data_IF_273877938931
#
_entry.id   IF_273877938931
#
_cell.length_a   1.000
_cell.length_b   1.000
_cell.length_c   1.000
_cell.angle_alpha   90.00
_cell.angle_beta   90.00
_cell.angle_gamma   90.00
#
_symmetry.space_group_name_H-M   'P 1'
#
loop_
_entity.id
_entity.type
_entity.pdbx_description
1 polymer ?
#
# COMPACT_ATOMS: atom_id res chain seq x y z
N UNK A 1 16.22 32.56 -54.75
CA UNK A 1 15.20 33.80 -55.74
C UNK A 1 14.72 32.48 -56.98
N UNK A 2 13.81 32.74 -57.31
CA UNK A 2 12.34 33.55 -57.00
C UNK A 2 10.98 32.60 -56.74
N UNK A 3 10.23 32.85 -56.33
CA UNK A 3 8.71 33.24 -56.73
C UNK A 3 8.11 34.25 -57.96
N UNK A 4 7.58 33.94 -58.41
CA UNK A 4 6.03 34.13 -58.05
C UNK A 4 4.47 33.60 -58.51
N UNK A 5 3.56 34.15 -58.25
CA UNK A 5 2.23 34.71 -59.07
C UNK A 5 0.92 33.71 -58.96
N UNK A 6 0.43 34.50 -57.99
CA UNK A 6 -1.21 35.23 -58.34
C UNK A 6 -2.41 34.60 -59.60
N UNK A 7 -3.49 34.60 -59.42
CA UNK A 7 -4.36 35.48 -59.88
C UNK A 7 -5.62 34.54 -59.97
N UNK A 8 -6.58 35.05 -59.46
CA UNK A 8 -8.03 35.84 -59.97
C UNK A 8 -8.62 35.04 -60.63
N UNK A 9 -10.24 35.46 -60.14
CA UNK A 9 -11.30 36.15 -60.55
C UNK A 9 -12.47 35.45 -59.35
N UNK A 10 -13.65 36.25 -59.20
CA UNK A 10 -15.05 37.22 -59.67
C UNK A 10 -15.75 35.86 -60.22
N UNK A 11 -16.87 36.39 -59.51
CA UNK A 11 -17.84 37.04 -59.35
C UNK A 11 -19.71 36.80 -59.33
N UNK A 12 -20.09 37.26 -58.10
CA UNK A 12 -21.50 38.05 -57.82
C UNK A 12 -22.19 37.07 -59.00
N UNK A 13 -23.92 37.14 -58.56
CA UNK A 13 -25.13 38.15 -57.72
C UNK A 13 -26.14 37.32 -57.54
N UNK A 14 -26.64 37.61 -56.72
CA UNK A 14 -28.18 38.75 -56.35
C UNK A 14 -29.36 38.15 -56.94
N UNK A 15 -29.99 38.23 -55.79
CA UNK A 15 -31.43 39.06 -55.64
C UNK A 15 -32.48 37.94 -54.86
N UNK A 16 -32.48 38.22 -53.31
CA UNK A 16 -34.12 37.83 -53.17
C UNK A 16 -35.22 38.95 -53.83
N UNK A 17 -36.41 38.48 -53.74
CA UNK A 17 -37.39 39.00 -52.04
C UNK A 17 -38.66 37.45 -52.66
N UNK A 18 -39.21 37.26 -51.51
CA UNK A 18 -40.35 37.14 -50.98
C UNK A 18 -41.43 35.95 -51.44
N UNK A 19 -42.01 35.59 -50.78
CA UNK A 19 -43.54 35.45 -50.26
C UNK A 19 -44.03 35.04 -48.94
N UNK A 20 -44.62 35.33 -48.08
CA UNK A 20 -45.42 35.16 -46.67
C UNK A 20 -46.47 33.86 -47.20
N UNK A 21 -46.56 32.95 -46.44
CA UNK A 21 -47.63 32.21 -45.97
C UNK A 21 -47.59 31.78 -44.39
N UNK A 22 -48.67 32.44 -43.61
CA UNK A 22 -49.34 31.94 -42.28
C UNK A 22 -49.56 30.64 -42.63
N UNK A 23 -49.77 29.84 -41.67
CA UNK A 23 -50.56 29.11 -41.07
C UNK A 23 -50.08 28.41 -38.93
N UNK A 24 -50.41 29.04 -38.77
CA UNK A 24 -51.04 28.06 -37.67
C UNK A 24 -50.52 27.30 -36.92
N UNK A 25 -49.85 27.21 -35.48
CA UNK A 25 -49.64 26.52 -34.28
C UNK A 25 -50.82 25.33 -33.96
N UNK A 26 -50.44 24.73 -33.40
CA UNK A 26 -50.94 24.42 -31.88
C UNK A 26 -49.62 24.22 -30.92
N UNK A 27 -49.77 25.02 -29.83
CA UNK A 27 -49.34 24.97 -28.66
C UNK A 27 -49.76 23.40 -28.15
N UNK A 28 -48.62 22.63 -27.50
CA UNK A 28 -48.44 21.93 -26.64
C UNK A 28 -47.40 22.03 -25.54
N UNK A 29 -47.57 21.99 -24.61
CA UNK A 29 -46.89 22.11 -23.08
C UNK A 29 -45.80 21.32 -22.67
N UNK A 30 -44.69 21.88 -22.18
CA UNK A 30 -43.85 21.00 -20.97
C UNK A 30 -42.25 20.20 -21.51
N UNK A 31 -41.86 21.12 -22.07
CA UNK A 31 -40.52 20.35 -21.93
C UNK A 31 -39.33 20.84 -20.81
N UNK A 32 -39.30 20.49 -19.94
CA UNK A 32 -38.25 20.83 -18.28
C UNK A 32 -37.31 20.33 -19.31
N UNK A 33 -36.03 20.42 -19.01
CA UNK A 33 -34.58 20.58 -19.07
C UNK A 33 -34.42 19.17 -18.88
N UNK A 34 -33.39 18.27 -18.87
CA UNK A 34 -33.18 17.02 -18.54
C UNK A 34 -32.57 17.62 -16.95
N UNK A 35 -32.43 16.82 -15.71
CA UNK A 35 -32.22 17.15 -14.65
C UNK A 35 -30.72 15.82 -14.95
N UNK A 36 -30.23 17.08 -15.10
CA UNK A 36 -28.77 16.34 -14.18
C UNK A 36 -29.00 15.50 -13.01
N UNK A 37 -28.34 14.35 -13.51
CA UNK A 37 -28.16 12.98 -12.02
C UNK A 37 -27.42 13.48 -11.17
N UNK A 38 -28.19 13.97 -9.97
CA UNK A 38 -27.84 13.80 -8.78
C UNK A 38 -27.04 12.27 -8.00
N UNK A 39 -26.92 11.27 -8.97
CA UNK A 39 -27.01 9.95 -8.65
C UNK A 39 -25.26 10.14 -7.94
N UNK A 40 -24.49 10.58 -8.15
CA UNK A 40 -22.68 10.22 -8.12
C UNK A 40 -22.18 10.10 -6.70
N UNK A 41 -22.76 11.19 -5.95
CA UNK A 41 -22.37 11.88 -4.71
C UNK A 41 -23.05 10.80 -3.48
N UNK A 42 -24.68 10.55 -3.53
CA UNK A 42 -25.27 9.57 -2.56
C UNK A 42 -24.67 8.05 -2.72
N UNK A 43 -24.10 7.61 -3.68
CA UNK A 43 -23.40 6.35 -3.74
C UNK A 43 -21.99 6.05 -2.91
N UNK A 44 -21.31 7.55 -3.25
CA UNK A 44 -19.80 7.30 -3.10
C UNK A 44 -20.10 7.96 -1.30
N UNK A 45 -20.92 8.28 -0.90
CA UNK A 45 -21.40 8.90 0.54
C UNK A 45 -21.42 7.43 1.42
N UNK A 46 -22.86 6.99 0.69
CA UNK A 46 -23.86 5.61 1.27
C UNK A 46 -22.19 4.46 1.42
N UNK A 47 -21.60 3.99 0.41
CA UNK A 47 -19.87 3.21 0.93
C UNK A 47 -19.06 3.82 1.59
N UNK A 48 -19.10 4.85 1.84
CA UNK A 48 -17.85 5.32 2.77
C UNK A 48 -18.65 5.10 4.34
N UNK A 49 -19.73 5.31 4.75
CA UNK A 49 -20.67 5.19 5.66
C UNK A 49 -21.25 3.41 5.48
N UNK A 50 -20.79 3.08 5.12
CA UNK A 50 -21.46 1.41 4.90
C UNK A 50 -19.92 0.59 5.46
N UNK A 51 -18.50 1.19 4.79
CA UNK A 51 -17.06 1.17 5.11
C UNK A 51 -17.25 1.32 6.88
N UNK A 52 -17.29 2.51 7.31
CA UNK A 52 -17.09 2.53 8.58
C UNK A 52 -17.90 2.01 9.63
N UNK A 53 -19.40 1.44 9.07
CA UNK A 53 -20.18 0.53 10.01
C UNK A 53 -20.18 -0.70 9.78
N UNK A 54 -19.26 -1.27 9.12
CA UNK A 54 -18.41 -2.49 8.41
C UNK A 54 -17.54 -2.58 9.91
N UNK A 55 -16.63 -1.56 9.83
CA UNK A 55 -15.09 -1.36 10.70
C UNK A 55 -15.93 -1.42 12.01
N UNK A 56 -16.99 -0.58 12.44
CA UNK A 56 -17.47 -0.63 13.78
C UNK A 56 -17.91 -1.74 14.51
N UNK A 57 -18.84 -2.85 13.44
CA UNK A 57 -19.20 -4.17 13.43
C UNK A 57 -18.40 -5.15 13.87
N UNK A 58 -17.05 -4.59 13.13
CA UNK A 58 -16.10 -6.05 13.26
C UNK A 58 -15.34 -5.23 14.31
N UNK A 59 -15.15 -4.26 15.49
CA UNK A 59 -14.81 -3.99 15.95
C UNK A 59 -15.47 -4.45 17.48
N UNK A 60 -17.33 -4.12 17.33
CA UNK A 60 -17.57 -4.45 18.38
C UNK A 60 -17.54 -5.95 18.59
N UNK A 61 -18.05 -6.68 17.46
CA UNK A 61 -18.12 -8.38 17.21
C UNK A 61 -16.32 -8.96 17.66
N UNK A 62 -15.06 -8.23 17.33
CA UNK A 62 -13.97 -8.74 17.72
C UNK A 62 -14.00 -8.32 19.17
N UNK A 63 -14.45 -7.43 19.98
CA UNK A 63 -14.41 -7.17 21.27
C UNK A 63 -14.91 -7.76 22.38
N UNK A 64 -16.61 -8.47 21.65
CA UNK A 64 -17.31 -9.00 22.14
C UNK A 64 -17.11 -10.69 22.04
N UNK A 65 -16.23 -10.79 20.56
CA UNK A 65 -16.18 -12.61 20.93
C UNK A 65 -14.30 -12.73 21.65
N UNK A 66 -13.46 -12.03 22.16
CA UNK A 66 -12.05 -12.08 22.56
C UNK A 66 -11.32 -12.43 21.56
N UNK A 67 -11.45 -11.78 20.31
CA UNK A 67 -10.62 -12.21 19.19
C UNK A 67 -9.76 -11.55 19.84
N UNK A 68 -9.37 -10.11 20.08
CA UNK A 68 -8.16 -9.11 20.42
C UNK A 68 -7.56 -9.45 21.69
N UNK A 69 -8.37 -10.72 22.26
CA UNK A 69 -7.63 -10.89 23.36
C UNK A 69 -6.27 -12.62 22.97
N UNK A 70 -6.36 -12.93 22.24
CA UNK A 70 -5.49 -13.88 21.32
C UNK A 70 -4.41 -13.36 20.68
N UNK A 71 -4.21 -11.92 20.47
CA UNK A 71 -3.19 -10.83 19.87
C UNK A 71 -2.17 -10.66 20.67
N UNK A 72 -0.88 -11.34 20.43
CA UNK A 72 0.32 -10.98 21.37
C UNK A 72 0.59 -9.55 21.64
N UNK A 73 0.44 -8.63 22.67
CA UNK A 73 0.49 -7.37 22.75
C UNK A 73 2.06 -7.87 23.17
N UNK A 74 3.30 -6.50 22.97
CA UNK A 74 3.94 -6.44 22.96
C UNK A 74 4.73 -4.96 23.23
N UNK A 75 5.00 -4.16 24.28
CA UNK A 75 5.19 -3.10 24.36
C UNK A 75 6.32 -2.20 23.86
N UNK A 76 6.16 -1.36 23.14
CA UNK A 76 7.29 -0.78 22.48
C UNK A 76 7.20 0.63 23.38
N UNK A 77 8.69 1.17 23.94
CA UNK A 77 8.81 1.97 24.37
C UNK A 77 9.24 3.25 23.25
N UNK A 78 9.08 4.59 23.42
CA UNK A 78 9.52 5.46 22.69
C UNK A 78 10.98 5.15 22.21
N UNK A 79 11.03 5.93 21.02
CA UNK A 79 12.63 6.06 20.39
C UNK A 79 13.57 6.60 21.58
N UNK A 80 14.22 6.38 22.27
CA UNK A 80 15.22 6.94 23.33
C UNK A 80 16.78 7.79 22.17
N UNK A 81 17.13 6.95 20.93
CA UNK A 81 18.06 7.65 20.23
C UNK A 81 17.69 8.97 18.91
N UNK A 82 16.38 9.48 19.03
CA UNK A 82 15.79 10.64 18.64
C UNK A 82 14.98 11.52 19.33
N UNK A 83 15.19 12.78 19.30
CA UNK A 83 14.21 13.83 19.92
C UNK A 83 13.20 13.43 19.47
N UNK A 84 11.75 13.63 20.36
CA UNK A 84 10.30 13.32 18.99
C UNK A 84 10.32 14.39 18.26
N UNK A 85 10.83 15.43 18.64
CA UNK A 85 10.63 16.56 17.73
C UNK A 85 11.65 17.02 16.66
N UNK A 86 12.42 15.81 16.40
CA UNK A 86 13.34 15.41 15.22
C UNK A 86 12.59 14.43 14.66
N UNK A 87 11.24 13.77 15.15
CA UNK A 87 10.56 12.95 14.14
C UNK A 87 9.37 13.68 13.49
N UNK A 88 9.26 13.91 11.94
CA UNK A 88 7.94 14.07 10.91
C UNK A 88 7.14 13.42 11.85
N UNK A 89 5.81 14.17 12.54
CA UNK A 89 4.57 13.15 12.55
C UNK A 89 3.45 14.62 12.35
N UNK A 90 2.09 13.60 12.39
CA UNK A 90 0.70 14.83 11.81
C UNK A 90 -0.29 13.57 12.75
N UNK A 91 -0.79 14.11 14.42
CA UNK A 91 -2.01 13.14 14.73
C UNK A 91 -3.04 12.87 13.34
N UNK A 92 -3.36 13.40 12.14
CA UNK A 92 -4.16 12.68 11.45
C UNK A 92 -3.85 11.96 10.49
N UNK A 93 -1.86 11.41 10.50
CA UNK A 93 -1.43 10.59 9.44
C UNK A 93 -0.82 9.05 10.54
N UNK A 94 -1.41 8.01 10.49
CA UNK A 94 -1.10 7.08 11.53
C UNK A 94 0.14 6.23 10.29
N UNK A 95 1.03 6.06 11.51
CA UNK A 95 2.13 4.70 10.67
C UNK A 95 2.64 3.97 11.66
N UNK A 96 1.85 2.87 10.43
CA UNK A 96 2.53 1.21 11.05
C UNK A 96 3.23 0.60 10.52
N UNK A 97 4.21 0.22 11.13
CA UNK A 97 5.35 -0.52 10.23
C UNK A 97 5.03 -2.40 10.37
N UNK A 98 4.57 -2.37 9.22
CA UNK A 98 3.97 -4.03 9.11
C UNK A 98 5.85 -4.56 9.01
N UNK A 99 5.69 -5.94 9.69
CA UNK A 99 7.43 -6.70 9.69
C UNK A 99 6.88 -7.76 9.18
N UNK A 100 7.03 -8.43 8.27
CA UNK A 100 7.16 -9.64 7.87
C UNK A 100 8.69 -10.99 8.11
N UNK A 101 8.29 -11.42 9.27
CA UNK A 101 9.11 -12.73 9.35
C UNK A 101 9.27 -13.62 8.99
N UNK A 102 10.07 -14.53 8.57
CA UNK A 102 10.36 -15.76 8.47
C UNK A 102 10.63 -16.76 10.30
N UNK A 103 9.80 -16.13 11.04
CA UNK A 103 10.11 -17.10 12.44
C UNK A 103 9.19 -18.18 12.34
N UNK A 104 9.76 -19.22 12.98
CA UNK A 104 9.13 -20.69 13.20
C UNK A 104 8.83 -20.18 14.74
N UNK A 105 7.17 -21.02 14.84
CA UNK A 105 6.10 -20.66 16.17
C UNK A 105 7.67 -21.02 17.49
N UNK A 106 8.83 -21.42 17.36
CA UNK A 106 9.66 -21.57 18.72
C UNK A 106 11.09 -20.48 18.83
N UNK A 107 11.29 -19.91 17.82
CA UNK A 107 12.34 -18.54 17.70
C UNK A 107 12.11 -17.80 18.21
N UNK A 108 12.66 -17.10 19.25
CA UNK A 108 12.87 -16.16 20.07
C UNK A 108 13.02 -14.82 19.30
N UNK A 109 12.04 -13.57 18.98
CA UNK A 109 11.91 -12.46 18.18
C UNK A 109 13.73 -12.06 17.85
N UNK A 110 14.66 -12.40 18.96
CA UNK A 110 16.40 -11.97 18.69
C UNK A 110 16.79 -12.72 17.61
N UNK A 111 16.49 -13.71 16.88
CA UNK A 111 16.73 -14.93 16.05
C UNK A 111 16.34 -14.56 14.97
N UNK A 112 15.42 -13.80 14.62
CA UNK A 112 14.66 -13.85 13.75
C UNK A 112 15.09 -12.32 12.98
N UNK A 113 15.32 -12.63 11.22
CA UNK A 113 16.04 -11.33 10.11
C UNK A 113 14.19 -10.94 9.81
N UNK A 114 13.77 -9.62 10.02
CA UNK A 114 12.92 -8.99 9.14
C UNK A 114 13.36 -9.12 7.65
N UNK A 115 12.46 -9.70 6.70
CA UNK A 115 12.77 -9.95 5.42
C UNK A 115 11.88 -8.64 5.02
N UNK A 116 10.75 -8.36 5.19
CA UNK A 116 9.61 -7.47 4.80
C UNK A 116 9.33 -6.18 5.85
N UNK A 117 9.56 -5.00 5.49
CA UNK A 117 9.48 -3.66 6.33
C UNK A 117 8.67 -3.25 5.33
N UNK A 118 7.81 -3.25 5.80
CA UNK A 118 6.43 -2.05 4.58
C UNK A 118 5.99 -0.83 5.99
N UNK A 119 6.12 0.02 5.82
CA UNK A 119 5.14 1.28 6.88
C UNK A 119 3.99 1.44 5.76
N UNK A 120 2.84 1.46 6.87
CA UNK A 120 1.55 1.86 6.35
C UNK A 120 1.54 2.65 6.73
N UNK A 121 1.31 3.69 6.17
CA UNK A 121 0.33 5.41 6.31
C UNK A 121 -1.06 5.72 5.89
N UNK A 122 -1.44 5.38 7.20
CA UNK A 122 -3.50 5.80 6.78
C UNK A 122 -3.35 7.72 7.33
N UNK A 123 -3.43 8.12 6.27
CA UNK A 123 -3.91 9.86 6.21
C UNK A 123 -5.04 10.22 5.74
N UNK A 124 -5.86 10.51 6.86
CA UNK A 124 -6.90 10.90 7.11
C UNK A 124 -6.96 12.28 6.43
N UNK A 125 -5.78 12.93 6.24
CA UNK A 125 -6.22 14.06 5.21
C UNK A 125 -6.83 14.19 4.00
N UNK A 126 -5.76 13.30 3.18
CA UNK A 126 -6.12 13.01 1.87
C UNK A 126 -6.46 11.64 1.50
N UNK A 127 -7.73 10.87 2.91
CA UNK A 127 -8.48 9.65 2.28
C UNK A 127 -7.74 8.62 1.96
N UNK A 128 -6.25 8.27 1.88
CA UNK A 128 -5.91 7.49 1.25
C UNK A 128 -4.96 6.53 2.72
N UNK A 129 -4.90 5.43 1.77
CA UNK A 129 -3.12 4.31 2.39
C UNK A 129 -2.52 4.38 1.42
N UNK A 130 -1.33 4.85 2.12
CA UNK A 130 0.32 4.85 1.58
C UNK A 130 0.96 3.71 1.91
N UNK A 131 1.78 3.25 1.40
CA UNK A 131 2.47 1.76 1.85
C UNK A 131 4.06 2.07 1.04
N UNK A 132 4.78 2.20 2.00
CA UNK A 132 6.12 2.47 2.18
C UNK A 132 7.25 0.96 1.88
N UNK A 133 7.26 0.21 0.85
CA UNK A 133 8.76 -0.13 1.31
C UNK A 133 10.13 -0.17 1.65
N UNK A 134 10.56 -0.72 2.66
CA UNK A 134 11.86 -0.41 3.09
C UNK A 134 12.65 -1.65 2.77
N UNK A 135 13.92 -1.18 1.66
CA UNK A 135 14.74 -2.85 0.97
C UNK A 135 15.53 -3.44 2.16
N UNK A 136 15.55 -4.15 2.55
CA UNK A 136 16.62 -5.42 4.06
C UNK A 136 17.80 -4.48 3.97
N UNK A 137 18.33 -4.54 2.61
CA UNK A 137 19.91 -4.46 2.28
C UNK A 137 20.34 -3.10 2.38
N UNK A 138 19.35 -2.27 2.79
CA UNK A 138 19.96 -0.32 2.94
C UNK A 138 20.99 -0.96 3.71
N UNK A 139 21.91 0.02 3.79
CA UNK A 139 23.23 0.18 4.41
C UNK A 139 23.01 1.71 5.44
N UNK A 140 22.69 1.27 6.79
CA UNK A 140 22.18 2.23 7.66
C UNK A 140 22.38 2.39 9.08
N UNK A 141 22.95 3.19 9.88
CA UNK A 141 23.33 3.25 11.36
C UNK A 141 22.33 2.69 12.14
N UNK A 142 22.32 1.76 13.10
CA UNK A 142 21.76 0.80 13.68
C UNK A 142 21.75 1.72 15.43
N UNK A 143 20.95 2.24 15.99
CA UNK A 143 21.37 2.75 17.02
C UNK A 143 21.61 1.75 18.65
N UNK A 144 20.73 1.46 18.45
CA UNK A 144 21.05 0.06 20.05
C UNK A 144 22.21 -0.84 19.77
N UNK A 145 22.99 -0.86 18.65
CA UNK A 145 24.55 -1.59 18.43
C UNK A 145 25.35 -0.43 17.97
N UNK A 146 25.19 0.66 18.05
CA UNK A 146 26.23 2.18 17.65
C UNK A 146 26.97 1.38 16.77
N UNK A 147 26.49 1.03 15.21
CA UNK A 147 26.97 0.68 14.24
C UNK A 147 26.17 0.47 12.89
N UNK A 148 27.00 1.01 11.91
CA UNK A 148 25.94 0.94 10.58
C UNK A 148 26.72 -0.63 9.89
N UNK A 149 25.15 -1.29 9.35
CA UNK A 149 24.78 -2.41 9.16
C UNK A 149 23.79 -2.40 7.75
N UNK A 150 23.36 -3.72 7.58
CA UNK A 150 21.80 -3.59 6.71
C UNK A 150 20.59 -3.55 7.41
N UNK A 151 19.68 -2.49 7.02
CA UNK A 151 18.72 -2.56 7.82
C UNK A 151 17.91 -3.60 8.58
N UNK A 152 18.12 -5.16 7.80
CA UNK A 152 17.18 -6.30 8.48
C UNK A 152 18.42 -6.79 9.73
N UNK A 153 18.92 -6.37 9.74
CA UNK A 153 20.31 -6.45 11.11
C UNK A 153 19.40 -5.88 11.86
N UNK A 154 18.97 -4.81 12.31
CA UNK A 154 18.42 -4.15 13.53
C UNK A 154 17.15 -5.13 14.12
N UNK A 155 16.45 -5.99 13.36
CA UNK A 155 15.60 -6.96 14.25
C UNK A 155 16.60 -7.62 14.98
N UNK A 156 17.69 -8.20 14.27
CA UNK A 156 18.67 -9.34 14.93
C UNK A 156 19.31 -8.60 16.68
N UNK A 157 19.65 -7.17 16.20
CA UNK A 157 20.22 -6.65 17.48
C UNK A 157 19.58 -6.38 18.86
N UNK A 158 17.90 -5.55 18.13
CA UNK A 158 17.10 -4.80 18.90
C UNK A 158 15.83 -5.21 18.86
N UNK A 159 15.27 -5.98 18.34
CA UNK A 159 14.18 -6.73 18.26
C UNK A 159 13.72 -5.86 17.10
N UNK A 160 12.02 -6.06 17.26
CA UNK A 160 11.05 -5.87 16.29
C UNK A 160 11.38 -3.87 16.83
N UNK A 161 11.32 -3.49 17.61
CA UNK A 161 11.64 -2.06 18.65
C UNK A 161 12.82 -1.66 17.89
N UNK A 162 13.78 -2.09 17.93
CA UNK A 162 14.92 -1.85 17.42
C UNK A 162 14.56 -1.53 16.10
N UNK A 163 13.61 -2.18 15.06
CA UNK A 163 13.63 -1.32 13.53
C UNK A 163 13.37 -0.84 13.51
N UNK A 164 11.78 -0.39 14.30
CA UNK A 164 11.31 0.95 14.62
C UNK A 164 12.25 2.05 15.23
N UNK A 165 13.24 2.22 15.94
CA UNK A 165 14.01 3.06 16.50
C UNK A 165 14.72 2.91 14.88
N UNK A 166 15.63 2.19 14.36
CA UNK A 166 16.61 2.59 13.45
C UNK A 166 15.45 3.20 12.26
N UNK A 167 14.14 2.88 11.58
CA UNK A 167 14.22 3.52 10.48
C UNK A 167 13.58 5.34 11.03
N UNK A 168 12.89 5.41 11.99
CA UNK A 168 12.63 6.78 12.99
C UNK A 168 14.02 7.65 12.88
N UNK A 169 15.16 7.11 13.60
CA UNK A 169 16.70 7.89 14.00
C UNK A 169 17.40 8.16 11.95
N UNK A 170 17.03 7.10 11.26
CA UNK A 170 17.53 7.27 9.61
C UNK A 170 16.51 8.09 8.74
N UNK A 171 15.18 7.79 8.75
CA UNK A 171 14.53 8.69 7.69
C UNK A 171 13.46 9.60 8.42
N UNK A 172 13.94 10.09 9.88
CA UNK A 172 13.01 11.21 10.84
C UNK A 172 11.30 10.64 10.48
N UNK A 173 10.73 9.94 10.53
CA UNK A 173 9.46 9.84 10.24
C UNK A 173 8.37 8.75 11.46
N UNK A 174 8.43 9.43 12.34
CA UNK A 174 7.34 9.05 14.06
C UNK A 174 6.66 7.49 12.95
N UNK A 175 6.73 6.52 13.74
CA UNK A 175 6.25 5.53 13.68
C UNK A 175 5.32 4.75 15.06
N UNK A 176 4.02 4.98 14.51
CA UNK A 176 3.23 5.16 16.22
C UNK A 176 3.33 3.65 16.37
N UNK A 177 2.99 3.02 15.24
CA UNK A 177 2.78 1.37 16.10
C UNK A 177 3.89 0.58 15.06
N UNK A 178 3.84 -1.12 15.57
CA UNK A 178 4.03 -1.69 14.61
C UNK A 178 3.55 -3.40 14.43
N UNK A 179 3.15 -4.20 13.51
CA UNK A 179 2.33 -5.10 13.63
C UNK A 179 3.47 -6.25 12.82
N UNK A 180 3.71 -7.26 13.81
CA UNK A 180 4.24 -8.59 13.35
C UNK A 180 3.85 -9.86 12.30
N UNK A 181 4.10 -10.31 11.29
CA UNK A 181 3.29 -11.46 10.45
C UNK A 181 4.41 -11.88 10.37
N UNK A 182 3.97 -13.52 10.78
CA UNK A 182 5.00 -14.81 10.10
C UNK A 182 4.00 -15.05 8.95
N UNK A 183 4.99 -16.08 8.08
CA UNK A 183 4.49 -16.83 7.22
C UNK A 183 2.84 -17.26 7.21
N UNK A 184 3.04 -17.94 8.34
CA UNK A 184 1.65 -18.91 8.85
C UNK A 184 0.09 -17.78 8.55
N UNK A 185 0.43 -16.86 9.40
CA UNK A 185 -0.51 -15.81 9.54
C UNK A 185 -0.99 -15.16 7.98
N UNK A 186 0.10 -14.83 7.31
CA UNK A 186 -0.15 -14.41 5.73
C UNK A 186 -0.94 -15.35 5.30
N UNK A 187 -0.50 -16.31 5.02
CA UNK A 187 -1.58 -17.86 4.22
C UNK A 187 -2.63 -17.85 5.42
N UNK A 188 -3.18 -17.72 5.80
CA UNK A 188 -4.16 -17.60 6.66
C UNK A 188 -5.01 -16.76 6.41
N UNK A 189 -4.38 -15.20 6.77
CA UNK A 189 -5.34 -14.40 6.38
C UNK A 189 -5.64 -14.12 5.04
N UNK A 190 -4.66 -14.78 3.57
CA UNK A 190 -5.30 -14.64 3.03
C UNK A 190 -6.33 -15.60 2.46
N UNK A 191 -6.44 -16.96 2.98
CA UNK A 191 -7.25 -17.80 2.47
C UNK A 191 -8.69 -17.61 3.12
N UNK A 192 -8.66 -17.00 4.54
CA UNK A 192 -9.85 -16.62 5.16
C UNK A 192 -10.98 -15.22 4.42
N UNK A 193 -9.67 -14.59 3.29
CA UNK A 193 -10.62 -13.38 2.23
C UNK A 193 -10.97 -14.60 1.27
N UNK A 194 -10.95 -16.18 0.78
CA UNK A 194 -11.26 -16.28 -0.18
C UNK A 194 -9.65 -16.26 -1.37
N UNK A 195 -8.45 -15.82 -0.87
CA UNK A 195 -7.68 -15.97 -2.14
C UNK A 195 -7.20 -13.91 -2.51
N UNK A 196 -6.66 -13.83 -3.11
CA UNK A 196 -6.35 -12.39 -3.88
C UNK A 196 -6.28 -12.77 -4.92
N UNK A 197 -6.58 -11.65 -5.81
CA UNK A 197 -6.36 -11.70 -7.30
C UNK A 197 -5.17 -11.32 -7.87
N UNK A 198 -4.14 -11.66 -8.26
CA UNK A 198 -2.65 -11.48 -9.06
C UNK A 198 -2.47 -11.81 -10.43
N UNK A 199 -2.23 -11.11 -11.10
CA UNK A 199 -1.72 -11.39 -12.65
C UNK A 199 0.03 -11.67 -12.36
N UNK A 200 -0.07 -13.21 -12.59
CA UNK A 200 1.79 -13.92 -12.79
C UNK A 200 1.85 -14.02 -14.46
N UNK A 201 3.03 -13.52 -14.44
CA UNK A 201 4.03 -13.68 -15.44
C UNK A 201 4.73 -15.40 -16.02
N UNK A 202 4.81 -15.54 -16.87
CA UNK A 202 5.08 -16.88 -17.25
C UNK A 202 6.94 -17.13 -16.54
N UNK A 203 7.69 -16.02 -16.43
CA UNK A 203 8.86 -16.25 -15.40
C UNK A 203 8.71 -17.18 -14.33
N UNK A 204 7.49 -15.88 -13.36
CA UNK A 204 7.40 -16.32 -11.80
C UNK A 204 6.94 -17.38 -11.48
N UNK A 205 5.71 -17.81 -12.86
CA UNK A 205 5.27 -19.15 -12.63
C UNK A 205 5.90 -20.40 -13.03
N UNK A 206 7.16 -20.11 -13.93
CA UNK A 206 8.21 -21.31 -14.12
C UNK A 206 8.80 -21.53 -12.90
N UNK A 207 9.27 -20.13 -12.31
CA UNK A 207 10.27 -19.85 -10.93
C UNK A 207 9.99 -20.73 -10.21
N UNK A 208 8.42 -20.50 -9.48
CA UNK A 208 7.88 -21.00 -8.37
C UNK A 208 7.30 -22.65 -8.86
N UNK A 209 6.53 -22.99 -9.91
CA UNK A 209 6.74 -24.46 -9.81
C UNK A 209 7.83 -25.15 -10.36
N UNK A 210 8.78 -25.07 -10.77
CA UNK A 210 9.84 -25.67 -11.71
C UNK A 210 10.71 -25.70 -9.99
N UNK A 211 10.55 -25.23 -8.70
CA UNK A 211 11.53 -25.02 -7.46
C UNK A 211 10.70 -25.94 -6.07
N UNK A 212 10.06 -26.85 -6.39
CA UNK A 212 8.72 -26.90 -5.37
C UNK A 212 9.77 -27.35 -3.73
N UNK A 213 11.52 -27.70 -4.13
CA UNK A 213 12.03 -27.74 -2.58
C UNK A 213 11.96 -26.15 -1.92
N UNK A 214 11.86 -24.90 -2.52
CA UNK A 214 11.55 -24.19 -2.05
C UNK A 214 10.49 -22.93 -1.59
N UNK A 215 9.74 -23.82 -2.19
CA UNK A 215 8.52 -22.86 -2.39
C UNK A 215 7.29 -23.88 -1.87
N UNK A 216 7.25 -25.02 -1.05
CA UNK A 216 6.40 -25.71 -0.59
C UNK A 216 5.90 -26.61 -1.59
N UNK A 217 6.10 -26.92 -2.69
CA UNK A 217 5.39 -27.63 -3.47
C UNK A 217 4.31 -27.16 -4.18
N UNK A 218 4.44 -25.50 -4.21
CA UNK A 218 3.41 -24.25 -4.91
C UNK A 218 3.45 -24.67 -6.30
N UNK A 219 2.04 -25.23 -6.92
CA UNK A 219 1.82 -24.55 -8.42
C UNK A 219 1.35 -23.34 -8.51
N UNK A 220 1.80 -22.16 -9.35
CA UNK A 220 1.13 -21.13 -10.40
C UNK A 220 1.36 -21.24 -11.69
N UNK A 221 0.54 -20.62 -12.30
CA UNK A 221 0.21 -20.37 -13.60
C UNK A 221 0.53 -19.30 -14.28
N UNK A 222 0.75 -18.46 -15.42
CA UNK A 222 0.54 -17.47 -15.85
C UNK A 222 -0.65 -16.99 -16.39
N UNK A 223 -0.83 -15.67 -16.14
CA UNK A 223 -1.87 -14.91 -16.33
C UNK A 223 -2.86 -14.33 -14.81
N UNK A 224 -4.32 -14.22 -14.65
CA UNK A 224 -4.92 -13.52 -14.05
C UNK A 224 -5.24 -14.54 -12.70
N UNK A 225 -4.86 -14.94 -11.92
CA UNK A 225 -5.38 -15.63 -10.80
C UNK A 225 -5.74 -15.72 -9.64
N UNK A 226 -6.37 -16.03 -8.50
CA UNK A 226 -7.07 -15.98 -7.51
C UNK A 226 -6.25 -16.87 -6.60
N UNK A 227 -5.16 -16.44 -6.40
CA UNK A 227 -3.93 -16.98 -5.46
C UNK A 227 -4.61 -17.23 -4.09
N UNK A 228 -4.58 -18.43 -3.52
CA UNK A 228 -4.53 -19.20 -2.36
C UNK A 228 -3.51 -18.48 -1.30
N UNK A 229 -3.81 -18.76 -0.01
CA UNK A 229 -2.40 -18.28 1.12
C UNK A 229 -1.11 -18.74 0.64
N UNK A 230 -0.72 -20.02 0.28
CA UNK A 230 0.10 -20.82 -0.10
C UNK A 230 1.40 -20.23 -1.81
N UNK A 231 0.27 -20.09 -2.34
CA UNK A 231 0.54 -19.76 -3.74
C UNK A 231 0.47 -17.72 -3.75
N UNK A 232 0.28 -17.36 -2.68
CA UNK A 232 0.53 -15.52 -2.88
C UNK A 232 1.54 -15.43 -2.20
N UNK A 233 2.03 -16.56 -0.87
CA UNK A 233 3.48 -16.68 0.51
C UNK A 233 4.22 -16.83 -1.03
N UNK A 234 4.12 -17.67 -1.66
CA UNK A 234 5.34 -18.19 -2.70
C UNK A 234 5.90 -16.94 -3.78
N UNK A 235 4.94 -16.57 -4.46
CA UNK A 235 4.67 -15.12 -5.23
C UNK A 235 5.47 -13.97 -4.55
N UNK A 236 5.12 -13.93 -3.02
CA UNK A 236 6.08 -12.91 -2.59
C UNK A 236 7.48 -13.61 -1.99
N UNK A 237 7.55 -14.42 -2.11
CA UNK A 237 9.58 -14.99 -1.91
C UNK A 237 10.09 -15.12 -3.13
N UNK A 238 9.83 -14.80 -4.27
CA UNK A 238 10.44 -15.10 -5.75
C UNK A 238 11.75 -14.29 -5.63
N UNK A 239 12.84 -14.39 -5.86
CA UNK A 239 14.18 -13.56 -5.51
C UNK A 239 14.88 -13.86 -6.50
N UNK A 240 14.87 -15.14 -7.15
CA UNK A 240 15.93 -15.79 -8.56
C UNK A 240 15.76 -15.15 -10.03
N UNK A 241 14.54 -14.76 -10.10
CA UNK A 241 14.62 -14.10 -11.59
C UNK A 241 14.69 -12.57 -11.90
N UNK A 242 14.74 -12.56 -10.41
CA UNK A 242 14.84 -10.34 -10.70
C UNK A 242 15.87 -10.21 -9.27
N UNK A 243 15.24 -8.61 -8.52
CA UNK A 243 15.79 -8.21 -7.63
C UNK A 243 15.30 -7.88 -6.89
N UNK A 244 15.01 -7.54 -5.52
CA UNK A 244 14.72 -7.48 -4.09
C UNK A 244 13.68 -6.15 -4.80
N UNK A 245 14.05 -5.47 -5.50
CA UNK A 245 13.37 -4.27 -5.62
C UNK A 245 11.53 -4.99 -6.13
N UNK A 246 11.91 -5.81 -7.08
CA UNK A 246 10.75 -6.70 -7.61
C UNK A 246 10.14 -7.12 -6.76
N UNK A 247 10.98 -8.14 -5.84
CA UNK A 247 10.18 -8.64 -4.56
C UNK A 247 9.37 -7.65 -3.87
N UNK A 248 9.84 -6.40 -3.25
CA UNK A 248 9.29 -5.69 -2.73
C UNK A 248 7.85 -5.06 -3.67
N UNK A 249 7.80 -4.98 -5.10
CA UNK A 249 6.94 -4.68 -5.67
C UNK A 249 6.11 -5.75 -5.40
N UNK A 250 6.28 -7.17 -5.68
CA UNK A 250 5.19 -8.01 -5.88
C UNK A 250 4.59 -8.19 -4.30
N UNK A 251 4.88 -8.08 -3.14
CA UNK A 251 4.61 -7.87 -2.05
C UNK A 251 3.49 -6.58 -1.79
N UNK A 252 4.18 -5.74 -2.62
CA UNK A 252 2.66 -4.38 -2.55
C UNK A 252 1.96 -4.73 -3.27
N UNK A 253 1.70 -5.55 -4.63
CA UNK A 253 0.74 -5.89 -5.50
C UNK A 253 -0.47 -7.10 -4.46
N UNK A 254 0.51 -7.72 -3.60
CA UNK A 254 -0.12 -9.19 -2.69
C UNK A 254 -1.07 -7.54 -1.97
N UNK A 255 -0.66 -7.01 -0.74
CA UNK A 255 -1.07 -6.19 0.11
C UNK A 255 -2.13 -5.46 -0.58
N UNK A 256 -2.01 -4.92 -2.14
CA UNK A 256 -2.86 -4.28 -2.81
C UNK A 256 -4.31 -4.91 -2.69
N UNK A 257 -4.28 -6.29 -3.37
CA UNK A 257 -5.12 -6.89 -3.85
C UNK A 257 -5.64 -7.78 -2.40
N UNK A 258 -5.02 -7.60 -0.98
CA UNK A 258 -5.93 -7.95 -0.01
C UNK A 258 -6.48 -6.67 0.38
N UNK A 259 -6.14 -5.70 0.42
CA UNK A 259 -6.85 -4.33 0.47
C UNK A 259 -8.34 -4.74 -0.48
N UNK A 260 -8.61 -4.78 -1.35
CA UNK A 260 -9.01 -4.41 -2.39
C UNK A 260 -10.03 -5.44 -1.99
N UNK A 261 -9.80 -7.10 -1.48
CA UNK A 261 -10.45 -7.77 -1.40
C UNK A 261 -11.15 -7.51 0.10
N UNK A 262 -10.52 -7.28 1.09
CA UNK A 262 -11.49 -7.00 2.38
C UNK A 262 -12.18 -5.67 2.00
N UNK A 263 -11.93 -4.72 1.01
CA UNK A 263 -13.65 -3.85 1.14
C UNK A 263 -14.46 -4.64 0.02
N UNK A 264 -14.66 -5.54 -0.68
CA UNK A 264 -15.32 -6.15 -1.30
C UNK A 264 -15.89 -7.04 -0.28
N UNK A 265 -15.81 -7.34 0.64
CA UNK A 265 -15.70 -8.95 2.19
C UNK A 265 -17.18 -8.11 2.85
N UNK A 266 -17.70 -9.52 2.79
CA UNK A 266 -19.03 -9.23 3.84
C UNK A 266 -18.52 -9.31 5.25
N UNK A 267 -19.18 -8.87 6.48
CA UNK A 267 -18.61 -8.29 7.72
C UNK A 267 -18.42 -10.08 8.63
N UNK A 268 -19.00 -11.12 7.88
CA UNK A 268 -18.66 -12.13 8.67
C UNK A 268 -17.39 -12.48 7.88
N UNK A 269 -17.07 -12.79 6.70
CA UNK A 269 -15.96 -12.91 6.48
C UNK A 269 -14.41 -12.34 6.51
N UNK A 270 -14.66 -10.93 6.93
CA UNK A 270 -13.55 -9.81 7.82
C UNK A 270 -13.69 -10.26 9.34
N UNK A 271 -14.61 -10.90 9.73
CA UNK A 271 -14.64 -11.59 11.30
C UNK A 271 -13.71 -12.60 11.18
N UNK A 272 -14.41 -13.76 10.40
CA UNK A 272 -13.17 -14.87 10.31
C UNK A 272 -11.94 -14.71 10.09
N UNK A 273 -11.48 -13.59 9.16
CA UNK A 273 -10.15 -13.21 9.15
C UNK A 273 -9.63 -13.11 9.78
N UNK A 274 -10.26 -12.08 10.73
CA UNK A 274 -9.97 -11.39 12.18
C UNK A 274 -9.03 -12.41 13.12
N UNK A 275 -10.57 -13.05 13.12
CA UNK A 275 -10.52 -14.21 14.24
C UNK A 275 -9.55 -15.25 13.81
N UNK A 276 -9.14 -15.52 12.54
CA UNK A 276 -8.16 -16.94 12.36
C UNK A 276 -6.77 -15.95 12.39
N UNK A 277 -6.17 -14.90 12.34
CA UNK A 277 -5.23 -14.26 12.19
C UNK A 277 -4.60 -14.44 13.15
N UNK A 278 -5.57 -13.30 14.41
CA UNK A 278 -5.29 -12.93 15.43
C UNK A 278 -4.33 -13.66 16.20
N UNK A 279 -4.41 -14.86 16.32
CA UNK A 279 -3.53 -15.98 16.92
C UNK A 279 -1.87 -15.48 16.70
N UNK A 280 -1.67 -15.13 15.57
CA UNK A 280 -0.44 -14.87 14.90
C UNK A 280 -0.07 -13.62 14.90
N UNK A 281 -0.37 -12.76 15.36
CA UNK A 281 -0.47 -11.33 15.18
C UNK A 281 0.10 -10.92 16.56
N UNK A 282 1.53 -10.46 16.47
CA UNK A 282 2.37 -9.42 17.29
C UNK A 282 2.65 -7.74 17.00
N UNK A 283 1.98 -7.03 18.01
CA UNK A 283 1.89 -6.03 18.02
C UNK A 283 2.26 -4.73 19.38
N UNK A 284 2.38 -3.94 19.61
CA UNK A 284 2.70 -3.00 20.42
C UNK A 284 1.21 -2.12 20.77
N UNK A 285 0.38 -2.42 19.57
CA UNK A 285 -1.13 -1.41 19.50
C UNK A 285 -1.59 -2.63 20.97
N UNK A 286 -2.15 -1.20 21.99
CA UNK A 286 -3.59 -1.62 22.64
C UNK A 286 -4.47 -1.70 21.96
N UNK A 287 -5.81 -2.71 22.30
CA UNK A 287 -6.40 -2.87 22.18
C UNK A 287 -7.38 -2.16 21.67
N UNK A 288 -7.29 -0.84 22.06
CA UNK A 288 -8.43 0.21 21.92
C UNK A 288 -7.30 1.12 20.39
N UNK A 289 -6.21 0.93 20.74
CA UNK A 289 -5.45 1.97 19.62
C UNK A 289 -5.45 0.60 18.13
N UNK A 290 -5.45 -0.61 18.39
CA UNK A 290 -5.68 -0.80 16.97
C UNK A 290 -7.37 -0.94 16.30
N UNK A 291 -8.07 -0.70 17.55
CA UNK A 291 -9.75 -0.44 17.15
C UNK A 291 -10.13 0.70 16.36
N UNK A 292 -9.07 1.71 16.93
CA UNK A 292 -9.00 3.34 16.15
C UNK A 292 -8.64 2.88 14.86
N UNK A 293 -7.30 2.84 14.79
CA UNK A 293 -6.62 2.44 13.57
C UNK A 293 -7.16 1.45 12.52
N UNK A 294 -8.25 0.35 13.35
CA UNK A 294 -8.86 -0.23 11.88
C UNK A 294 -10.06 0.46 11.43
N UNK A 295 -10.61 1.56 11.94
CA UNK A 295 -11.89 1.98 11.74
C UNK A 295 -11.25 2.76 11.06
N UNK A 296 -10.02 3.79 11.13
CA UNK A 296 -9.43 5.14 10.37
C UNK A 296 -9.17 4.15 8.72
N UNK A 297 -8.65 3.11 9.46
CA UNK A 297 -7.78 2.55 7.79
C UNK A 297 -9.10 2.28 6.69
N UNK A 298 -10.45 1.95 7.48
CA UNK A 298 -11.91 1.96 6.65
C UNK A 298 -11.88 2.97 5.98
N UNK A 299 -11.51 4.00 6.72
CA UNK A 299 -12.43 5.24 5.76
C UNK A 299 -11.44 5.75 4.59
N UNK A 300 -10.22 5.85 5.09
CA UNK A 300 -8.99 5.74 4.29
C UNK A 300 -8.54 4.98 3.00
N UNK A 301 -9.05 4.20 2.96
CA UNK A 301 -9.09 2.78 2.47
C UNK A 301 -9.44 3.41 0.74
N UNK A 302 -9.93 4.34 0.35
CA UNK A 302 -10.78 5.20 -0.69
C UNK A 302 -9.69 4.54 -2.38
N UNK A 303 -8.20 5.33 -1.45
CA UNK A 303 -6.97 5.02 -3.02
C UNK A 303 -5.95 4.54 -2.35
N UNK A 304 -4.96 3.76 -2.96
CA UNK A 304 -4.13 3.36 -2.55
C UNK A 304 -2.54 3.40 -2.93
N UNK A 305 -1.59 4.29 -2.68
CA UNK A 305 -0.26 4.50 -3.65
C UNK A 305 0.82 3.71 -2.49
N UNK A 306 1.79 3.96 -3.47
CA UNK A 306 3.08 2.89 -3.51
C UNK A 306 4.46 3.39 -3.60
N UNK A 307 5.38 3.30 -2.33
CA UNK A 307 6.39 4.06 -2.73
C UNK A 307 7.73 2.82 -2.10
N UNK A 308 8.78 3.06 -2.38
CA UNK A 308 10.12 2.26 -1.92
C UNK A 308 10.84 2.83 -1.36
N UNK A 309 11.60 2.68 -0.64
CA UNK A 309 13.47 3.47 0.22
C UNK A 309 14.21 2.12 -0.51
N UNK A 310 15.20 2.76 -0.94
CA UNK A 310 15.61 3.75 -1.64
C UNK A 310 14.98 4.68 -2.62
N UNK A 311 14.35 5.17 -2.71
CA UNK A 311 13.52 6.06 -4.11
C UNK A 311 14.36 6.30 -5.12
N UNK A 312 13.85 6.07 -6.46
CA UNK A 312 14.62 5.93 -7.69
C UNK A 312 16.07 7.33 -7.56
N UNK A 313 16.87 7.21 -8.46
CA UNK A 313 18.24 7.64 -8.02
C UNK A 313 18.87 8.39 -7.11
N UNK A 314 18.24 7.91 -6.04
CA UNK A 314 18.90 8.19 -4.50
C UNK A 314 19.61 6.69 -4.07
N UNK A 315 20.32 5.99 -4.70
CA UNK A 315 20.86 5.00 -3.79
C UNK A 315 21.65 4.56 -5.17
N UNK A 316 22.74 3.34 -4.67
CA UNK A 316 23.73 2.78 -5.32
C UNK A 316 24.23 1.83 -5.24
N UNK A 317 24.67 0.18 -5.70
CA UNK A 317 25.23 -0.71 -5.23
C UNK A 317 26.87 -0.41 -4.68
N UNK A 318 26.86 -1.39 -3.36
CA UNK A 318 28.57 -1.05 -2.78
C UNK A 318 28.52 -2.44 -1.79
N UNK A 319 29.94 -2.27 -1.98
CA UNK A 319 30.71 -3.45 -1.18
C UNK A 319 31.24 -2.96 0.13
N UNK A 320 30.46 -3.18 1.29
CA UNK A 320 31.11 -2.77 2.62
C UNK A 320 31.62 -4.03 3.26
N UNK A 321 33.08 -3.89 4.03
CA UNK A 321 33.31 -5.18 4.72
C UNK A 321 33.25 -6.23 4.60
N UNK A 322 33.06 -6.62 3.03
CA UNK A 322 32.73 -7.64 2.49
C UNK A 322 31.55 -8.07 2.03
N UNK A 323 30.33 -7.43 2.42
CA UNK A 323 28.85 -7.27 2.02
C UNK A 323 28.49 -6.23 0.94
N UNK A 324 27.94 -6.65 0.33
CA UNK A 324 27.23 -6.44 -0.80
C UNK A 324 25.75 -5.73 -0.35
N UNK A 325 25.85 -4.00 -0.51
CA UNK A 325 24.79 -3.23 0.41
C UNK A 325 24.37 -2.27 -1.00
N UNK A 326 22.90 -2.08 -0.09
CA UNK A 326 22.50 -0.57 -1.08
C UNK A 326 22.96 0.43 0.00
N UNK A 327 24.08 1.23 -0.77
CA UNK A 327 24.03 2.52 -0.10
C UNK A 327 22.87 3.22 -0.53
N UNK A 328 22.73 4.62 0.13
CA UNK A 328 22.04 5.33 -0.06
C UNK A 328 22.29 7.29 0.12
N UNK A 329 21.27 8.10 -0.64
CA UNK A 329 21.67 9.23 -0.46
C UNK A 329 20.44 9.31 0.73
N UNK A 330 21.23 9.24 2.12
CA UNK A 330 20.20 9.36 3.16
C UNK A 330 18.94 10.34 2.93
N UNK A 331 19.62 11.91 2.94
CA UNK A 331 18.67 13.01 3.65
C UNK A 331 17.68 13.47 2.23
N UNK A 332 18.18 12.89 1.23
CA UNK A 332 17.34 13.06 -0.17
C UNK A 332 15.98 11.58 0.36
N UNK A 333 16.39 10.17 0.31
CA UNK A 333 15.67 9.75 0.87
C UNK A 333 14.54 10.00 2.32
N UNK A 334 15.23 10.98 3.30
CA UNK A 334 14.28 10.97 4.23
C UNK A 334 13.56 12.35 3.80
N UNK A 335 13.94 13.22 2.99
CA UNK A 335 13.39 14.39 2.27
C UNK A 335 11.98 13.61 1.58
N UNK A 336 11.87 12.78 1.06
CA UNK A 336 11.30 11.74 -0.58
C UNK A 336 10.23 11.32 0.52
N UNK A 337 10.48 10.65 1.65
CA UNK A 337 9.41 9.93 2.16
C UNK A 337 8.61 11.05 2.94
N UNK A 338 9.29 11.76 3.73
CA UNK A 338 8.39 12.98 4.06
C UNK A 338 7.61 13.30 3.36
N UNK A 339 7.71 14.05 2.24
CA UNK A 339 7.16 14.34 0.92
C UNK A 339 5.84 13.39 0.72
N UNK A 340 6.07 11.81 0.39
CA UNK A 340 5.15 11.18 0.04
C UNK A 340 4.58 10.84 1.14
N UNK A 341 5.06 10.66 2.66
CA UNK A 341 3.21 10.60 3.73
C UNK A 341 2.87 11.40 3.58
N UNK A 342 2.62 13.15 3.57
CA UNK A 342 2.48 13.86 4.95
C UNK A 342 2.10 15.04 3.46
N UNK A 343 2.87 14.87 2.40
CA UNK A 343 2.54 16.51 1.33
C UNK A 343 2.17 15.84 0.42
N UNK A 344 1.92 14.81 -0.23
CA UNK A 344 1.52 14.42 -1.66
C UNK A 344 -0.34 14.07 -1.37
N UNK A 345 -0.87 15.11 -2.03
CA UNK A 345 -2.80 14.41 -2.11
C UNK A 345 -2.46 13.43 -3.28
N UNK A 346 -3.68 12.54 -3.35
CA UNK A 346 -3.96 11.61 -4.07
C UNK A 346 -3.87 11.60 -5.71
N UNK A 347 -4.56 12.42 -6.19
CA UNK A 347 -4.41 13.10 -7.59
C UNK A 347 -2.59 13.54 -7.66
N UNK A 348 -2.07 14.16 -7.08
CA UNK A 348 -0.16 14.14 -7.33
C UNK A 348 0.43 12.98 -7.42
N UNK A 349 0.41 11.63 -6.40
CA UNK A 349 0.41 10.65 -6.59
C UNK A 349 -0.22 9.47 -7.97
N UNK A 350 -1.56 10.03 -8.11
CA UNK A 350 -1.90 9.12 -9.33
C UNK A 350 -1.47 9.84 -10.38
N UNK A 351 -0.67 11.04 -10.70
CA UNK A 351 -0.21 11.44 -11.70
C UNK A 351 1.08 11.09 -12.36
N UNK A 352 1.54 11.24 -11.21
CA UNK A 352 3.06 10.28 -10.59
C UNK A 352 3.09 8.94 -11.35
N UNK A 353 2.03 7.74 -10.51
CA UNK A 353 1.96 6.49 -11.03
C UNK A 353 2.09 6.99 -12.24
N UNK A 354 0.78 7.48 -12.98
CA UNK A 354 0.21 7.25 -14.06
C UNK A 354 2.15 7.60 -15.20
N UNK A 355 2.97 8.49 -15.02
CA UNK A 355 3.81 8.90 -15.38
C UNK A 355 5.09 7.78 -15.46
N UNK A 356 4.86 7.34 -14.24
CA UNK A 356 6.26 6.04 -14.08
C UNK A 356 6.02 4.80 -15.00
N UNK A 357 4.64 4.83 -15.01
CA UNK A 357 4.00 3.74 -15.77
C UNK A 357 4.36 3.87 -17.22
N UNK A 358 4.58 4.92 -18.25
CA UNK A 358 4.71 5.50 -19.64
C UNK A 358 6.40 5.00 -19.80
N UNK A 359 7.16 5.30 -18.91
CA UNK A 359 8.41 5.05 -18.98
C UNK A 359 8.98 3.35 -18.46
#
# INVERSE_FOLDING_TARGET
>A
TPTPTRAHHRERTSRDPRTVSRSHAPTDKHGKPPKKGKGSKKAKVGLSIFCVLLALIIILVGCATGVLGKITYNAHKENEYVTASNLKSDPRVKNVLLLGVDARPKDKASASRSDTMMLISVDSVHHTIKMTSFLRDIWVYIPCKDMSQRLNAACQYGGYSGVVDTIEYNFGVKIDNYVVADFEMFQVLVDAIGGVEVKVTKAEAKEVTGHPKRYGNVKLEAGKHNLTGKQALAYCRIRKIDTDFVRTKRQRTVMNAIIKKMKSSNPFTLYKMASNAAPYIETDMTKSKLCSFVAKAGNCATSTHQARVPFPDTWWYDTINGNSVIAINKEENKKQLIDFIYNKTSEQLDKEEAAAAKN
#
